data_IF_160874072449
#
_entry.id   IF_160874072449
#
_cell.length_a   1.000
_cell.length_b   1.000
_cell.length_c   1.000
_cell.angle_alpha   90.00
_cell.angle_beta   90.00
_cell.angle_gamma   90.00
#
_symmetry.space_group_name_H-M   'P 1'
#
loop_
_entity.id
_entity.type
_entity.pdbx_description
1 polymer ?
#
# COMPACT_ATOMS: atom_id res chain seq x y z
N UNK A 1 8.78 9.54 23.16
CA UNK A 1 7.70 9.60 22.14
C UNK A 1 6.54 9.00 22.27
N UNK A 2 5.83 8.70 23.06
CA UNK A 2 4.52 7.82 22.94
C UNK A 2 3.07 8.20 23.46
N UNK A 3 2.64 8.73 22.26
CA UNK A 3 1.08 9.16 22.76
C UNK A 3 0.12 9.20 21.58
N UNK A 4 0.72 8.56 19.97
CA UNK A 4 0.36 8.81 18.64
C UNK A 4 -0.84 7.86 18.67
N UNK A 5 -0.80 6.95 19.58
CA UNK A 5 -1.77 5.71 19.40
C UNK A 5 -2.81 5.57 20.92
N UNK A 6 -2.48 5.60 21.94
CA UNK A 6 -3.35 6.27 23.79
C UNK A 6 -4.70 6.45 23.08
N UNK A 7 -5.36 5.39 23.61
CA UNK A 7 -6.29 5.00 23.03
C UNK A 7 -6.96 4.25 21.71
N UNK A 8 -5.78 3.82 20.89
CA UNK A 8 -6.34 3.07 20.06
C UNK A 8 -5.97 1.17 20.66
N UNK A 9 -7.38 0.89 20.58
CA UNK A 9 -7.41 -0.79 21.21
C UNK A 9 -8.03 -1.39 20.25
N UNK A 10 -7.98 -2.92 20.19
CA UNK A 10 -8.62 -3.61 18.93
C UNK A 10 -10.36 -3.41 19.48
N UNK A 11 -10.75 -3.47 18.17
CA UNK A 11 -12.32 -3.67 17.90
C UNK A 11 -12.99 -2.44 18.07
N UNK A 12 -12.23 -1.37 18.90
CA UNK A 12 -12.21 0.17 18.23
C UNK A 12 -13.11 0.60 17.32
N UNK A 13 -14.32 1.21 17.05
CA UNK A 13 -14.58 2.19 15.46
C UNK A 13 -13.36 2.47 15.23
N UNK A 14 -13.04 3.37 14.04
CA UNK A 14 -12.54 4.15 13.83
C UNK A 14 -12.20 4.53 12.15
N UNK A 15 -11.98 6.00 11.98
CA UNK A 15 -12.59 6.57 10.74
C UNK A 15 -11.35 6.92 9.92
N UNK A 16 -10.92 6.56 8.92
CA UNK A 16 -9.44 6.73 8.51
C UNK A 16 -9.49 7.34 7.12
N UNK A 17 -8.23 8.44 6.82
CA UNK A 17 -8.49 8.71 4.74
C UNK A 17 -7.22 8.06 4.39
N UNK A 18 -7.59 7.04 3.55
CA UNK A 18 -6.36 6.93 3.19
C UNK A 18 -5.77 7.87 1.24
N UNK A 19 -4.79 7.97 1.41
CA UNK A 19 -4.25 9.00 0.27
C UNK A 19 -3.75 7.64 -0.75
N UNK A 20 -4.68 7.67 -2.20
CA UNK A 20 -4.01 6.82 -3.02
C UNK A 20 -3.06 7.85 -4.26
N UNK A 21 -1.69 8.27 -3.72
CA UNK A 21 -1.08 8.83 -4.09
C UNK A 21 -0.70 8.07 -5.90
N UNK A 22 -0.46 9.28 -6.59
CA UNK A 22 -0.03 8.91 -8.12
C UNK A 22 -0.04 7.20 -8.73
N UNK A 23 -0.64 7.21 -9.48
CA UNK A 23 -1.33 7.68 -10.88
C UNK A 23 -2.85 8.17 -10.53
N UNK A 24 -3.00 7.82 -9.33
CA UNK A 24 -4.74 8.42 -9.21
C UNK A 24 -4.72 9.52 -8.81
N UNK A 25 -4.35 9.76 -7.65
CA UNK A 25 -3.96 10.82 -6.91
C UNK A 25 -5.46 11.61 -6.16
N UNK A 26 -5.78 10.54 -5.40
CA UNK A 26 -6.92 10.92 -4.98
C UNK A 26 -6.86 10.33 -2.96
N UNK A 27 -7.96 11.01 -2.74
CA UNK A 27 -8.58 10.19 -1.10
C UNK A 27 -9.74 9.86 -0.87
N UNK A 28 -9.80 8.77 -0.04
CA UNK A 28 -10.86 8.25 0.10
C UNK A 28 -11.23 8.13 1.87
N UNK A 29 -12.28 8.26 2.13
CA UNK A 29 -12.32 8.15 3.75
C UNK A 29 -13.52 7.27 4.05
N UNK A 30 -12.80 5.85 4.55
CA UNK A 30 -13.20 4.43 4.98
C UNK A 30 -13.52 4.81 6.52
N UNK A 31 -14.58 3.77 7.07
CA UNK A 31 -14.81 3.34 8.40
C UNK A 31 -14.16 2.16 8.72
N UNK A 32 -13.54 1.85 9.72
CA UNK A 32 -13.62 -0.10 9.82
C UNK A 32 -13.01 -0.09 11.61
N UNK A 33 -12.67 -1.02 11.61
CA UNK A 33 -12.20 -1.32 12.98
C UNK A 33 -10.80 -1.54 13.50
N UNK A 34 -10.19 -1.22 14.20
CA UNK A 34 -8.75 -2.05 14.25
C UNK A 34 -8.69 -3.25 14.74
N UNK A 35 -8.08 -3.91 14.46
CA UNK A 35 -8.07 -5.37 14.42
C UNK A 35 -6.50 -5.69 15.43
N UNK A 36 -5.43 -5.23 14.97
CA UNK A 36 -4.80 -5.56 16.09
C UNK A 36 -3.50 -4.45 16.20
N UNK A 37 -3.16 -4.45 17.21
CA UNK A 37 -1.81 -3.20 17.60
C UNK A 37 -0.56 -4.14 17.99
N UNK A 38 0.32 -3.04 17.05
CA UNK A 38 1.66 -3.83 17.27
C UNK A 38 3.03 -2.88 17.70
N UNK A 39 3.05 -2.57 18.66
CA UNK A 39 4.00 -1.62 19.13
C UNK A 39 3.43 0.28 18.25
N UNK A 40 3.94 0.68 17.48
CA UNK A 40 3.18 1.50 17.48
C UNK A 40 2.69 1.60 16.28
N UNK A 41 2.30 0.92 15.43
CA UNK A 41 1.22 0.05 14.04
C UNK A 41 -0.20 -0.57 14.65
N UNK A 42 -0.82 -0.48 13.79
CA UNK A 42 -2.11 -1.28 14.08
C UNK A 42 -2.56 -1.56 12.28
N UNK A 43 -3.45 -2.76 12.45
CA UNK A 43 -4.28 -3.54 11.46
C UNK A 43 -5.61 -3.01 11.63
N UNK A 44 -6.36 -2.34 10.54
CA UNK A 44 -7.20 -2.36 10.02
C UNK A 44 -8.61 -2.97 9.41
N UNK A 45 -9.33 -3.33 9.78
CA UNK A 45 -10.72 -3.93 8.77
C UNK A 45 -11.41 -2.84 8.23
N UNK A 46 -11.59 -2.40 7.00
CA UNK A 46 -12.95 -2.04 6.59
C UNK A 46 -14.31 -2.41 6.27
N UNK A 47 -14.89 -1.78 7.21
CA UNK A 47 -16.11 -1.77 7.70
C UNK A 47 -17.11 -1.02 6.14
N UNK A 48 -17.59 -1.47 5.70
CA UNK A 48 -18.73 -1.05 4.54
C UNK A 48 -17.87 0.03 3.75
N UNK A 49 -17.21 -0.41 2.20
CA UNK A 49 -16.40 -0.06 1.51
C UNK A 49 -17.97 0.24 0.58
N UNK A 50 -17.78 1.80 0.08
CA UNK A 50 -18.81 2.20 -0.75
C UNK A 50 -18.49 1.20 -2.42
N UNK A 51 -19.01 0.50 -3.28
CA UNK A 51 -18.47 0.31 -4.50
C UNK A 51 -17.49 1.11 -5.37
N UNK A 52 -17.36 2.23 -4.93
CA UNK A 52 -16.82 3.37 -5.60
C UNK A 52 -15.30 3.26 -5.19
N UNK A 53 -15.61 2.99 -3.95
CA UNK A 53 -13.94 2.88 -2.79
C UNK A 53 -13.32 2.19 -3.10
N UNK A 54 -14.01 0.75 -3.23
CA UNK A 54 -13.44 -0.60 -3.54
C UNK A 54 -12.66 -0.72 -4.89
N UNK A 55 -13.49 -0.13 -5.79
CA UNK A 55 -13.09 0.18 -7.17
C UNK A 55 -11.78 0.60 -7.55
N UNK A 56 -11.81 1.88 -6.43
CA UNK A 56 -10.50 3.10 -7.13
C UNK A 56 -9.33 1.97 -6.00
N UNK A 57 -10.27 1.36 -4.73
CA UNK A 57 -8.68 0.71 -3.94
C UNK A 57 -7.78 -0.55 -5.13
N UNK A 58 -9.21 -1.08 -5.41
CA UNK A 58 -8.57 -2.26 -6.38
C UNK A 58 -7.46 -1.81 -7.45
N UNK A 59 -8.14 -1.09 -8.39
CA UNK A 59 -7.51 -0.44 -9.70
C UNK A 59 -5.87 0.21 -9.26
N UNK A 60 -5.91 0.66 -7.63
CA UNK A 60 -4.78 1.23 -7.25
C UNK A 60 -4.23 -0.02 -6.95
N UNK A 61 -3.89 -1.04 -6.30
CA UNK A 61 -3.21 -2.10 -5.67
C UNK A 61 -2.65 -2.59 -7.36
N UNK A 62 -3.89 -2.89 -8.29
CA UNK A 62 -3.17 -3.67 -9.34
C UNK A 62 -2.15 -2.61 -10.33
N UNK A 63 -2.51 -1.55 -10.38
CA UNK A 63 -1.55 -0.39 -11.08
C UNK A 63 -0.04 -0.62 -10.25
N UNK A 64 0.13 -1.09 -8.63
CA UNK A 64 1.32 -0.57 -8.33
C UNK A 64 1.78 -1.99 -8.30
N UNK A 65 1.27 -3.35 -8.23
CA UNK A 65 1.48 -4.63 -8.35
C UNK A 65 1.91 -4.75 -9.73
N UNK A 66 1.60 -4.79 -10.91
CA UNK A 66 2.14 -4.79 -11.79
C UNK A 66 3.60 -3.62 -11.91
N UNK A 67 3.07 -2.69 -11.55
CA UNK A 67 4.65 -1.62 -11.57
C UNK A 67 5.62 -2.54 -11.21
N UNK A 68 5.43 -2.88 -10.00
CA UNK A 68 6.46 -3.51 -9.11
C UNK A 68 7.27 -5.08 -9.91
N UNK A 69 6.17 -5.08 -10.58
CA UNK A 69 6.93 -7.05 -11.53
C UNK A 69 7.20 -6.71 -12.84
N UNK A 70 6.75 -5.17 -13.55
CA UNK A 70 7.64 -4.64 -14.60
C UNK A 70 8.85 -3.63 -14.37
N UNK A 71 8.80 -3.27 -13.17
CA UNK A 71 9.96 -2.71 -12.32
C UNK A 71 11.15 -4.05 -12.02
N UNK A 72 10.84 -4.88 -11.55
CA UNK A 72 11.83 -6.19 -11.16
C UNK A 72 12.01 -6.76 -12.51
N UNK A 73 11.22 -6.75 -13.53
CA UNK A 73 11.61 -7.75 -15.19
C UNK A 73 12.50 -6.25 -15.98
N UNK A 74 12.15 -5.05 -15.89
CA UNK A 74 12.86 -4.24 -16.43
C UNK A 74 14.53 -3.84 -15.88
N UNK A 75 14.42 -4.31 -13.77
CA UNK A 75 15.84 -3.98 -13.89
C UNK A 75 16.68 -5.63 -13.85
N UNK A 76 15.69 -6.61 -13.97
CA UNK A 76 16.62 -7.68 -14.75
C UNK A 76 17.16 -7.56 -15.87
N UNK A 77 16.59 -6.95 -16.63
CA UNK A 77 16.88 -7.00 -18.22
C UNK A 77 17.81 -5.70 -18.40
N UNK A 78 17.72 -4.64 -18.15
CA UNK A 78 19.22 -3.75 -17.63
C UNK A 78 20.51 -4.47 -16.74
N UNK A 79 20.20 -5.12 -16.12
CA UNK A 79 21.15 -5.65 -15.17
C UNK A 79 21.72 -7.04 -16.37
N UNK A 80 21.35 -7.55 -16.87
CA UNK A 80 21.59 -8.49 -17.98
C UNK A 80 22.50 -7.74 -19.36
N UNK A 81 21.91 -6.49 -19.52
CA UNK A 81 22.06 -5.80 -20.63
C UNK A 81 23.91 -5.22 -20.05
N UNK A 82 23.73 -4.74 -18.91
CA UNK A 82 25.26 -3.53 -18.56
C UNK A 82 26.61 -4.91 -17.84
N UNK A 83 26.03 -5.93 -17.48
CA UNK A 83 26.78 -7.07 -16.73
C UNK A 83 27.57 -7.91 -17.96
N UNK A 84 26.89 -7.93 -18.79
CA UNK A 84 27.32 -9.23 -20.15
C UNK A 84 28.74 -8.32 -20.71
N UNK A 85 29.15 -7.07 -19.97
CA UNK A 85 29.85 -6.17 -20.76
C UNK A 85 31.69 -6.54 -19.58
N UNK A 86 31.85 -7.57 -19.57
CA UNK A 86 33.26 -7.96 -18.87
C UNK A 86 33.39 -9.63 -18.71
N UNK A 87 33.42 -10.03 -20.23
CA UNK A 87 34.53 -11.15 -19.68
C UNK A 87 35.09 -11.15 -21.16
N UNK A 88 36.18 -10.75 -21.61
CA UNK A 88 37.02 -11.42 -22.44
C UNK A 88 38.04 -10.10 -22.62
N UNK A 89 39.33 -10.42 -21.77
CA UNK A 89 40.61 -9.96 -22.02
C UNK A 89 41.36 -10.18 -21.08
#
# INVERSE_FOLDING_TARGET
VGHRFAGCHVDLPASFIIHLPEPINRHVTVKGRIKHVLGDSFGLQFAGLTAASRTLIRRYVELRVGRQSAFGHMQNYLRNLFGARRVNG
#
